data_IF_504489616039
#
_entry.id   IF_504489616039
#
_cell.length_a   1.000
_cell.length_b   1.000
_cell.length_c   1.000
_cell.angle_alpha   90.00
_cell.angle_beta   90.00
_cell.angle_gamma   90.00
#
_symmetry.space_group_name_H-M   'P 1'
#
loop_
_entity.id
_entity.type
_entity.pdbx_description
1 polymer ?
#
# COMPACT_ATOMS: atom_id res chain seq x y z
N UNK A 1 -13.32 21.51 -36.54
CA UNK A 1 -11.80 21.37 -36.31
C UNK A 1 -11.76 20.90 -34.74
N UNK A 2 -11.30 19.73 -33.94
CA UNK A 2 -11.15 19.97 -32.37
C UNK A 2 -9.54 19.63 -31.93
N UNK A 3 -9.37 20.48 -31.47
CA UNK A 3 -7.90 20.67 -30.50
C UNK A 3 -8.91 19.91 -29.47
N UNK A 4 -8.77 18.38 -29.33
CA UNK A 4 -9.11 18.06 -27.94
C UNK A 4 -7.68 18.40 -27.12
N UNK A 5 -7.32 19.55 -26.30
CA UNK A 5 -6.30 19.24 -25.23
C UNK A 5 -6.48 18.45 -23.93
N UNK A 6 -6.32 17.22 -24.68
CA UNK A 6 -5.72 16.48 -23.56
C UNK A 6 -5.16 16.59 -22.22
N UNK A 7 -5.24 17.23 -21.31
CA UNK A 7 -4.14 17.98 -19.93
C UNK A 7 -3.79 16.32 -19.76
N UNK A 8 -2.59 15.96 -19.88
CA UNK A 8 -1.94 14.75 -18.90
C UNK A 8 -2.40 14.67 -17.49
N UNK A 9 -3.48 14.71 -17.07
CA UNK A 9 -4.21 14.10 -15.78
C UNK A 9 -2.75 13.37 -15.40
N UNK A 10 -1.81 13.01 -14.50
CA UNK A 10 -1.56 12.23 -13.76
C UNK A 10 -2.39 11.89 -12.71
N UNK A 11 -3.10 10.94 -12.74
CA UNK A 11 -4.17 9.95 -12.32
C UNK A 11 -3.24 8.89 -11.41
N UNK A 12 -2.91 9.51 -10.07
CA UNK A 12 -2.28 7.90 -9.54
C UNK A 12 -3.51 7.39 -9.00
N UNK A 13 -3.29 6.34 -9.20
CA UNK A 13 -4.63 4.90 -8.96
C UNK A 13 -3.99 4.60 -7.38
N UNK A 14 -2.89 4.97 -6.93
CA UNK A 14 -2.18 4.71 -5.53
C UNK A 14 -3.60 4.94 -4.30
N UNK A 15 -4.63 3.55 -3.89
CA UNK A 15 -4.98 3.72 -3.09
C UNK A 15 -4.54 2.92 -1.91
N UNK A 16 -4.68 2.66 -0.81
CA UNK A 16 -4.49 2.61 0.40
C UNK A 16 -4.72 0.85 0.16
N UNK A 17 -5.61 0.32 -0.19
CA UNK A 17 -5.91 -1.38 -0.49
C UNK A 17 -4.28 -1.98 -1.70
N UNK A 18 -3.69 -1.11 -2.46
CA UNK A 18 -3.41 -1.36 -3.35
C UNK A 18 -1.28 -1.55 -2.18
N UNK A 19 -1.62 -0.59 -1.61
CA UNK A 19 -0.42 -0.51 -0.94
C UNK A 19 -0.38 -1.79 0.14
N UNK A 20 -1.55 -1.83 0.77
CA UNK A 20 -1.81 -3.26 1.47
C UNK A 20 -1.25 -4.35 1.04
N UNK A 21 -1.71 -4.36 -0.09
CA UNK A 21 -1.33 -5.26 -1.06
C UNK A 21 0.03 -5.54 -1.45
N UNK A 22 0.84 -4.93 -1.61
CA UNK A 22 2.18 -4.67 -1.79
C UNK A 22 2.96 -5.08 -0.74
N UNK A 23 2.14 -4.56 0.97
CA UNK A 23 2.80 -4.89 2.40
C UNK A 23 2.37 -6.04 2.49
N UNK A 24 1.39 -6.91 2.21
CA UNK A 24 0.97 -8.25 2.49
C UNK A 24 2.25 -9.25 1.60
N UNK A 25 2.38 -8.84 0.25
CA UNK A 25 2.94 -9.79 -0.67
C UNK A 25 4.62 -9.84 -0.31
N UNK A 26 5.26 -8.76 0.76
CA UNK A 26 6.65 -8.48 1.79
C UNK A 26 6.79 -9.62 2.83
N UNK A 27 5.84 -10.29 2.99
CA UNK A 27 5.20 -11.91 3.67
C UNK A 27 4.86 -10.96 5.10
N UNK A 28 4.91 -12.57 5.94
CA UNK A 28 4.09 -12.26 7.55
C UNK A 28 5.06 -12.16 8.35
N UNK A 29 6.48 -12.43 7.95
CA UNK A 29 7.94 -12.36 8.93
C UNK A 29 8.26 -10.66 8.69
N UNK A 30 8.14 -10.31 7.69
CA UNK A 30 8.46 -8.76 7.47
C UNK A 30 7.20 -7.62 8.05
N UNK A 31 6.33 -8.24 7.88
CA UNK A 31 5.11 -7.69 8.56
C UNK A 31 5.27 -7.47 10.17
N UNK A 32 5.40 -8.83 10.69
CA UNK A 32 5.65 -8.72 12.09
C UNK A 32 6.77 -8.65 12.99
N UNK A 33 7.60 -8.28 11.85
CA UNK A 33 8.91 -7.51 12.71
C UNK A 33 8.73 -5.90 12.78
N UNK A 34 7.70 -5.45 11.56
CA UNK A 34 7.76 -3.97 10.90
C UNK A 34 6.75 -3.64 12.94
N UNK A 35 5.75 -4.60 12.48
CA UNK A 35 4.88 -4.26 14.32
C UNK A 35 5.56 -4.32 15.19
N UNK A 36 6.86 -5.36 15.52
CA UNK A 36 7.44 -5.18 16.82
C UNK A 36 8.45 -4.66 16.66
N UNK A 37 9.24 -4.18 15.71
CA UNK A 37 10.45 -3.02 16.28
C UNK A 37 10.46 -1.59 15.37
N UNK A 38 9.60 -1.11 14.21
CA UNK A 38 9.10 -0.08 14.03
C UNK A 38 7.77 0.21 14.23
N UNK A 39 6.65 -0.42 14.94
CA UNK A 39 5.66 0.04 15.54
C UNK A 39 4.79 0.74 14.60
N UNK A 40 4.94 -0.07 13.42
CA UNK A 40 4.24 0.79 12.31
C UNK A 40 4.86 0.77 10.91
N UNK A 41 4.26 1.07 10.05
CA UNK A 41 4.86 1.14 8.32
C UNK A 41 4.68 2.26 7.91
N UNK A 42 5.51 3.11 7.21
CA UNK A 42 5.12 4.07 6.19
C UNK A 42 5.56 4.11 4.63
N UNK A 43 4.79 4.02 4.02
CA UNK A 43 4.98 3.44 2.67
C UNK A 43 4.96 4.79 1.67
N UNK A 44 5.79 5.14 0.63
CA UNK A 44 5.72 6.29 0.13
C UNK A 44 5.03 5.88 -1.63
N UNK A 45 4.52 6.64 -1.85
CA UNK A 45 4.34 6.55 -3.40
C UNK A 45 5.17 7.12 -4.15
N UNK A 46 5.95 6.24 -5.27
CA UNK A 46 6.91 6.80 -6.14
C UNK A 46 6.56 8.06 -6.82
N UNK A 47 4.91 7.59 -7.09
CA UNK A 47 4.54 7.98 -8.59
C UNK A 47 3.96 9.81 -8.12
N UNK A 48 2.79 9.27 -6.68
CA UNK A 48 2.29 10.79 -5.86
C UNK A 48 3.04 11.30 -5.36
N UNK A 49 3.67 10.75 -4.78
CA UNK A 49 4.62 10.94 -3.60
C UNK A 49 3.88 11.15 -2.60
N UNK A 50 2.64 10.89 -2.09
CA UNK A 50 1.68 10.55 -0.95
C UNK A 50 2.52 9.57 0.36
N UNK A 51 2.73 10.17 1.19
CA UNK A 51 3.14 9.10 2.33
C UNK A 51 1.61 8.46 2.95
N UNK A 52 1.68 7.49 3.13
CA UNK A 52 0.57 6.37 3.68
C UNK A 52 1.60 5.72 5.07
N UNK A 53 0.40 6.09 5.71
CA UNK A 53 1.03 5.60 7.49
C UNK A 53 -0.12 4.46 7.73
N UNK A 54 0.88 2.93 8.10
CA UNK A 54 -0.18 2.04 8.41
C UNK A 54 0.12 1.89 10.37
N UNK A 55 -0.69 1.83 10.97
CA UNK A 55 -0.33 1.75 12.22
C UNK A 55 -0.56 0.43 12.71
N UNK A 56 0.07 -0.33 14.13
CA UNK A 56 0.43 -1.89 14.62
C UNK A 56 -0.52 -2.00 13.87
N UNK A 57 -1.90 -1.72 14.14
CA UNK A 57 -3.32 -2.11 14.11
C UNK A 57 -3.41 -3.04 12.73
N UNK A 58 -3.48 -1.42 11.72
CA UNK A 58 -3.44 -2.06 10.35
C UNK A 58 -2.47 -3.11 9.46
N UNK A 59 -1.37 -3.44 10.00
CA UNK A 59 -0.28 -4.24 9.64
C UNK A 59 -0.79 -4.53 10.64
N UNK A 60 -1.25 -5.60 11.83
CA UNK A 60 -1.99 -6.56 12.14
C UNK A 60 -3.23 -7.07 11.43
N UNK A 61 -3.80 -6.51 11.10
CA UNK A 61 -5.29 -6.87 10.22
C UNK A 61 -4.57 -7.22 8.45
N UNK A 62 -3.46 -6.61 8.30
CA UNK A 62 -3.40 -7.10 6.93
C UNK A 62 -2.24 -8.23 6.83
N UNK A 63 -1.49 -8.75 8.57
CA UNK A 63 -1.10 -9.68 8.61
C UNK A 63 -2.54 -10.54 8.59
N UNK A 64 -3.51 -10.52 9.08
CA UNK A 64 -4.18 -11.60 8.96
C UNK A 64 -5.58 -11.58 7.77
N UNK A 65 -5.31 -10.94 6.84
CA UNK A 65 -5.42 -11.00 5.68
C UNK A 65 -4.95 -11.73 4.64
N UNK A 66 -3.19 -11.44 4.85
CA UNK A 66 -2.44 -12.32 4.25
C UNK A 66 -2.08 -13.48 4.42
N UNK A 67 -2.71 -14.20 5.47
CA UNK A 67 -3.09 -15.75 5.69
C UNK A 67 -4.67 -16.09 5.36
N UNK A 68 -4.90 -15.29 3.96
CA UNK A 68 -5.87 -15.82 3.79
C UNK A 68 -5.87 -15.68 1.65
N UNK A 69 -4.80 -15.19 1.52
CA UNK A 69 -4.98 -14.26 0.05
C UNK A 69 -4.18 -15.31 -1.09
N UNK A 70 -4.06 -16.40 -1.08
CA UNK A 70 -3.79 -16.90 -2.77
C UNK A 70 -5.11 -16.94 -3.30
N UNK A 71 -5.73 -16.67 -3.88
CA UNK A 71 -6.80 -16.62 -4.69
C UNK A 71 -7.16 -15.37 -5.90
N UNK A 72 -6.05 -15.40 -7.04
CA UNK A 72 -6.29 -14.75 -8.43
C UNK A 72 -5.29 -13.51 -8.64
#
# INVERSE_FOLDING_TARGET
>A
EILEQRTPRFHCDCSREKLERVLISLGRDELNDMIREQHGAEVDCHFCLKRYRFTEDDLKLLLAAATHGEEH
#
